data_IF_867382039906
#
_entry.id   IF_867382039906
#
_cell.length_a   1.000
_cell.length_b   1.000
_cell.length_c   1.000
_cell.angle_alpha   90.00
_cell.angle_beta   90.00
_cell.angle_gamma   90.00
#
_symmetry.space_group_name_H-M   'P 1'
#
loop_
_entity.id
_entity.type
_entity.pdbx_description
1 polymer ?
#
# COMPACT_ATOMS: atom_id res chain seq x y z
N UNK A 1 -16.39 4.84 -1.08
CA UNK A 1 -16.21 3.88 0.34
C UNK A 1 -14.69 3.79 0.30
N UNK A 2 -14.12 4.40 0.86
CA UNK A 2 -12.53 4.32 0.53
C UNK A 2 -12.33 3.21 1.31
N UNK A 3 -11.76 2.49 0.72
CA UNK A 3 -11.59 0.89 1.84
C UNK A 3 -10.14 1.40 2.47
N UNK A 4 -10.35 1.14 4.25
CA UNK A 4 -9.19 1.44 4.96
C UNK A 4 -8.04 -0.04 4.99
N UNK A 5 -6.83 0.14 4.52
CA UNK A 5 -5.85 -1.13 4.29
C UNK A 5 -4.81 -0.61 5.59
N UNK A 6 -4.50 -1.87 6.17
CA UNK A 6 -3.42 -1.46 6.70
C UNK A 6 -2.26 -1.97 6.41
N UNK A 7 -1.62 -1.17 5.77
CA UNK A 7 -0.08 -0.82 4.73
C UNK A 7 1.07 -0.49 6.14
N UNK A 8 2.17 -0.65 4.68
CA UNK A 8 3.82 -0.11 5.23
C UNK A 8 4.44 0.35 4.07
N UNK A 9 5.23 1.49 4.06
CA UNK A 9 6.51 1.32 3.19
C UNK A 9 7.00 1.80 3.83
N UNK A 10 8.49 0.87 3.21
CA UNK A 10 10.01 1.13 3.86
C UNK A 10 10.96 0.99 2.77
N UNK A 11 11.77 2.25 3.12
CA UNK A 11 12.83 2.36 2.72
C UNK A 11 14.14 2.67 3.30
N UNK A 12 15.23 2.62 2.97
CA UNK A 12 16.31 3.22 3.53
C UNK A 12 16.43 4.50 5.09
N UNK A 13 15.52 5.32 4.43
CA UNK A 13 15.81 6.46 4.85
C UNK A 13 14.52 6.77 5.69
N UNK A 14 13.23 6.08 5.41
CA UNK A 14 12.32 6.22 5.93
C UNK A 14 11.35 4.88 5.99
N UNK A 15 10.14 4.68 7.41
CA UNK A 15 9.51 3.60 6.93
C UNK A 15 8.08 4.45 7.84
N UNK A 16 6.90 4.06 7.37
CA UNK A 16 5.56 3.98 7.17
C UNK A 16 4.88 3.03 7.81
N UNK A 17 4.08 2.80 8.68
CA UNK A 17 3.19 1.57 8.69
C UNK A 17 2.09 2.16 9.64
N UNK A 18 1.15 2.25 9.09
CA UNK A 18 -0.67 2.48 9.94
C UNK A 18 -1.71 2.31 8.77
N UNK A 19 -2.77 2.23 9.57
CA UNK A 19 -3.88 2.15 9.03
C UNK A 19 -4.37 3.27 7.88
N UNK A 20 -4.12 3.67 6.83
CA UNK A 20 -4.49 4.33 5.72
C UNK A 20 -5.84 3.62 4.17
N UNK A 21 -5.72 5.06 3.50
CA UNK A 21 -6.66 4.75 2.46
C UNK A 21 -5.59 3.70 1.33
N UNK A 22 -5.99 3.52 0.27
CA UNK A 22 -5.45 2.64 -0.98
C UNK A 22 -5.20 4.26 -1.41
N UNK A 23 -5.64 5.78 -1.71
CA UNK A 23 -4.67 6.80 -1.82
C UNK A 23 -3.97 7.13 -1.48
N UNK A 24 -4.16 7.22 0.16
CA UNK A 24 -2.81 7.68 0.59
C UNK A 24 -1.56 7.06 0.47
N UNK A 25 -1.93 5.25 0.23
CA UNK A 25 -0.65 4.49 -0.05
C UNK A 25 0.07 4.95 -1.13
N UNK A 26 -0.95 5.30 -1.99
CA UNK A 26 -0.11 5.47 -3.70
C UNK A 26 0.23 6.68 -3.72
N UNK A 27 -0.12 7.85 -2.77
CA UNK A 27 0.16 9.27 -2.79
C UNK A 27 2.22 9.22 -2.07
N UNK A 28 2.07 8.59 -0.78
CA UNK A 28 3.59 7.85 -0.57
C UNK A 28 4.08 6.80 -1.76
N UNK A 29 3.86 6.02 -2.42
CA UNK A 29 4.96 5.59 -3.43
C UNK A 29 5.18 6.46 -4.35
N UNK A 30 3.75 7.67 -5.28
CA UNK A 30 5.00 8.47 -5.90
C UNK A 30 5.15 9.55 -5.73
N UNK A 31 5.31 10.30 -4.48
CA UNK A 31 6.19 10.69 -3.49
C UNK A 31 7.53 10.07 -2.94
N UNK A 32 7.79 9.25 -2.76
CA UNK A 32 9.25 8.90 -2.42
C UNK A 32 10.09 7.65 -3.70
N UNK A 33 9.16 7.10 -4.58
CA UNK A 33 9.66 6.31 -5.60
C UNK A 33 9.91 6.86 -6.81
N UNK A 34 11.29 7.47 -7.16
CA UNK A 34 11.71 8.05 -8.55
C UNK A 34 11.59 7.43 -9.65
N UNK A 35 10.97 5.89 -9.72
CA UNK A 35 10.86 5.27 -10.75
C UNK A 35 9.44 5.42 -10.60
N UNK A 36 8.86 6.03 -11.98
CA UNK A 36 8.05 5.73 -12.72
C UNK A 36 7.29 4.21 -12.70
N UNK A 37 8.51 3.62 -13.57
CA UNK A 37 8.21 2.46 -13.89
C UNK A 37 7.56 1.23 -12.62
N UNK A 38 8.57 1.34 -11.43
CA UNK A 38 8.41 0.83 -10.11
C UNK A 38 7.30 1.19 -9.24
N UNK A 39 6.45 2.55 -9.70
CA UNK A 39 5.50 3.11 -8.98
C UNK A 39 4.04 2.64 -9.88
N UNK A 40 4.01 1.95 -11.33
CA UNK A 40 2.99 1.77 -11.75
C UNK A 40 2.88 0.12 -11.32
N UNK A 41 4.36 -0.69 -10.90
CA UNK A 41 3.84 -1.90 -10.72
C UNK A 41 3.77 -2.07 -9.23
N UNK A 42 3.95 -1.29 -8.61
CA UNK A 42 3.15 -1.41 -6.77
C UNK A 42 1.99 -0.86 -6.98
N UNK A 43 1.73 0.30 -7.64
CA UNK A 43 0.11 0.20 -7.83
C UNK A 43 -0.82 -0.53 -7.87
N UNK A 44 -0.08 -1.48 -8.92
CA UNK A 44 -0.70 -3.00 -9.09
C UNK A 44 -1.34 -3.90 -8.71
N UNK A 45 -0.06 -4.38 -7.55
CA UNK A 45 -0.41 -4.85 -6.40
C UNK A 45 -1.78 -4.40 -5.51
N UNK A 46 -2.08 -2.77 -5.60
CA UNK A 46 -3.58 -2.36 -5.18
C UNK A 46 -4.42 -2.70 -5.69
N UNK A 47 -4.88 -3.65 -6.39
CA UNK A 47 -6.03 -3.98 -6.95
C UNK A 47 -7.11 -4.94 -5.77
N UNK A 48 -8.38 -3.85 -6.00
CA UNK A 48 -9.54 -4.57 -5.83
C UNK A 48 -10.08 -5.30 -5.15
N UNK A 49 -9.11 -6.37 -5.84
CA UNK A 49 -9.83 -7.84 -5.84
C UNK A 49 -8.83 -8.23 -4.88
N UNK A 50 -7.45 -8.26 -4.42
CA UNK A 50 -6.71 -8.61 -3.37
C UNK A 50 -6.78 -8.26 -1.93
N UNK A 51 -6.69 -9.19 -1.28
CA UNK A 51 -6.75 -9.04 0.52
C UNK A 51 -5.69 -9.05 0.86
N UNK A 52 -4.11 -9.33 0.37
CA UNK A 52 -2.72 -8.39 0.68
C UNK A 52 -2.10 -8.51 -0.58
N UNK A 53 -1.19 -7.55 -0.19
CA UNK A 53 -0.13 -7.50 -1.36
C UNK A 53 1.50 -6.98 -1.00
N UNK A 54 2.63 -7.58 -1.79
CA UNK A 54 3.54 -6.77 -1.37
C UNK A 54 4.42 -6.42 -2.56
N UNK A 55 5.24 -5.54 -2.53
CA UNK A 55 5.86 -5.65 -4.06
C UNK A 55 7.46 -5.11 -3.24
N UNK A 56 8.52 -5.06 -3.70
CA UNK A 56 9.67 -5.00 -3.34
C UNK A 56 10.36 -4.44 -4.87
N UNK A 57 10.55 -3.26 -4.52
CA UNK A 57 11.27 -1.99 -5.48
C UNK A 57 12.85 -2.01 -5.43
N UNK A 58 13.65 -1.48 -5.98
CA UNK A 58 14.97 -1.08 -5.67
C UNK A 58 15.38 -0.25 -4.27
N UNK A 59 15.53 -0.49 -3.48
CA UNK A 59 16.11 -0.20 -1.81
C UNK A 59 15.05 0.01 -1.35
N UNK A 60 13.64 -0.04 -1.59
CA UNK A 60 12.14 -0.01 -0.68
C UNK A 60 11.44 -0.91 -1.35
N UNK A 61 10.30 -1.23 -0.22
CA UNK A 61 8.91 -2.34 -0.02
C UNK A 61 8.33 -1.86 0.46
N UNK A 62 6.70 -1.85 -0.15
CA UNK A 62 5.65 -1.49 -0.12
C UNK A 62 4.85 -2.63 0.43
N UNK A 63 3.77 -2.56 1.34
CA UNK A 63 2.63 -4.06 1.50
C UNK A 63 1.23 -3.23 2.04
N UNK A 64 0.45 -4.29 1.70
CA UNK A 64 -0.55 -4.11 2.50
C UNK A 64 -1.31 -5.11 2.89
N UNK A 65 -2.46 -4.90 3.50
CA UNK A 65 -3.67 -6.16 4.20
C UNK A 65 -4.43 -5.56 4.16
N UNK A 66 -6.20 -5.65 3.20
CA UNK A 66 -7.18 -5.32 3.63
C UNK A 66 -7.41 -5.57 5.17
N UNK A 67 -8.09 -5.07 5.66
CA UNK A 67 -8.91 -4.95 6.88
C UNK A 67 -10.60 -5.63 6.15
N UNK A 68 -11.06 -6.67 6.43
CA UNK A 68 -12.22 -7.06 6.33
C UNK A 68 -12.96 -5.81 7.20
N UNK A 69 -14.48 -5.36 6.38
CA UNK A 69 -15.07 -4.46 8.07
C UNK A 69 -15.22 -5.63 9.03
N UNK A 70 -14.93 -5.86 10.43
CA UNK A 70 -15.64 -6.37 11.03
C UNK A 70 -16.94 -7.42 11.05
N UNK A 71 -17.28 -8.25 10.73
CA UNK A 71 -18.56 -8.87 11.02
C UNK A 71 -19.56 -8.04 11.97
N UNK A 72 -20.18 -7.26 11.23
CA UNK A 72 -21.37 -6.25 11.83
C UNK A 72 -22.32 -7.30 12.48
N UNK A 73 -22.01 -8.25 13.86
CA UNK A 73 -22.88 -8.76 14.74
C UNK A 73 -23.54 -8.17 14.79
N UNK A 74 -24.98 -9.05 14.12
CA UNK A 74 -26.51 -8.78 13.98
C UNK A 74 -27.01 -9.10 14.95
#
# INVERSE_FOLDING_TARGET
MDTIIHAGFESEDFTVKRDMTVSELIDIIVRHVDSFEEAMAAAEILNPLWTAGSYEGTGWRVWFVKRDPAPLLH
#
